data_IF_210610578538
#
_entry.id   IF_210610578538
#
_cell.length_a   1.000
_cell.length_b   1.000
_cell.length_c   1.000
_cell.angle_alpha   90.00
_cell.angle_beta   90.00
_cell.angle_gamma   90.00
#
_symmetry.space_group_name_H-M   'P 1'
#
loop_
_entity.id
_entity.type
_entity.pdbx_description
1 polymer ?
#
# COMPACT_ATOMS: atom_id res chain seq x y z
N UNK A 1 -5.25 -7.15 31.83
CA UNK A 1 -5.84 -7.80 30.53
C UNK A 1 -4.95 -9.06 30.76
N UNK A 2 -5.81 -10.47 30.41
CA UNK A 2 -5.42 -11.53 30.60
C UNK A 2 -4.26 -12.19 29.27
N UNK A 3 -3.88 -12.92 29.71
CA UNK A 3 -2.37 -13.65 28.68
C UNK A 3 -3.36 -14.36 27.05
N UNK A 4 -4.60 -14.90 27.70
CA UNK A 4 -5.43 -15.49 26.72
C UNK A 4 -5.55 -14.46 25.28
N UNK A 5 -6.61 -13.13 26.35
CA UNK A 5 -6.38 -11.66 25.12
C UNK A 5 -5.57 -11.61 24.40
N UNK A 6 -4.18 -11.30 25.04
CA UNK A 6 -2.78 -11.15 24.55
C UNK A 6 -2.71 -11.89 22.82
N UNK A 7 -2.86 -13.15 23.45
CA UNK A 7 -2.87 -14.58 22.58
C UNK A 7 -3.22 -14.09 21.45
N UNK A 8 -4.56 -13.61 21.19
CA UNK A 8 -5.60 -13.95 20.75
C UNK A 8 -5.80 -12.73 19.51
N UNK A 9 -5.16 -11.29 20.21
CA UNK A 9 -4.95 -10.13 19.59
C UNK A 9 -3.71 -11.13 18.56
N UNK A 10 -3.04 -11.09 18.91
CA UNK A 10 -1.20 -11.22 18.33
C UNK A 10 -1.89 -12.21 17.22
N UNK A 11 -2.55 -13.28 17.52
CA UNK A 11 -3.00 -14.50 16.24
C UNK A 11 -3.69 -13.74 15.08
N UNK A 12 -4.92 -13.07 16.24
CA UNK A 12 -5.74 -12.31 14.78
C UNK A 12 -4.91 -11.14 14.00
N UNK A 13 -4.31 -10.90 14.60
CA UNK A 13 -3.34 -9.62 13.71
C UNK A 13 -2.29 -10.37 12.85
N UNK A 14 -1.75 -10.98 13.17
CA UNK A 14 -0.93 -11.82 12.39
C UNK A 14 -1.59 -12.75 10.80
N UNK A 15 -3.18 -13.29 11.60
CA UNK A 15 -3.53 -13.67 10.02
C UNK A 15 -4.14 -12.86 9.41
N UNK A 16 -4.63 -11.64 10.16
CA UNK A 16 -5.30 -10.49 9.57
C UNK A 16 -4.67 -9.82 8.13
N UNK A 17 -3.26 -9.45 8.82
CA UNK A 17 -2.00 -9.54 7.67
C UNK A 17 -1.58 -10.19 6.52
N UNK A 18 -2.06 -11.65 6.80
CA UNK A 18 -1.17 -12.32 6.10
C UNK A 18 -2.16 -12.61 4.97
N UNK A 19 -3.70 -12.68 5.69
CA UNK A 19 -4.64 -12.71 5.00
C UNK A 19 -5.54 -11.84 3.59
N UNK A 20 -5.09 -10.54 4.18
CA UNK A 20 -5.05 -9.71 2.88
C UNK A 20 -3.45 -9.56 2.22
N UNK A 21 -2.74 -10.13 2.44
CA UNK A 21 -1.38 -10.54 1.53
C UNK A 21 -1.63 -11.79 0.47
N UNK A 22 -2.78 -12.77 1.32
CA UNK A 22 -2.47 -13.95 0.16
C UNK A 22 -3.96 -13.89 -0.46
N UNK A 23 -4.79 -12.59 -0.15
CA UNK A 23 -6.30 -12.92 -0.56
C UNK A 23 -5.77 -12.52 -2.33
N UNK A 24 -6.22 -13.54 -3.00
CA UNK A 24 -6.69 -13.20 -4.41
C UNK A 24 -6.74 -11.37 -5.11
N UNK A 25 -8.04 -10.97 -4.38
CA UNK A 25 -7.89 -9.87 -4.65
C UNK A 25 -7.15 -8.18 -4.64
N UNK A 26 -6.06 -8.82 -3.53
CA UNK A 26 -4.99 -7.69 -2.37
C UNK A 26 -4.05 -7.77 -3.49
N UNK A 27 -3.56 -8.99 -3.76
CA UNK A 27 -2.32 -9.99 -4.67
C UNK A 27 -1.64 -8.94 -5.88
N UNK A 28 -3.05 -8.74 -6.45
CA UNK A 28 -2.28 -8.23 -7.73
C UNK A 28 -1.85 -6.47 -7.58
N UNK A 29 -2.60 -6.37 -6.72
CA UNK A 29 -2.37 -4.31 -6.04
C UNK A 29 -0.85 -4.43 -5.88
N UNK A 30 -0.47 -5.34 -4.69
CA UNK A 30 0.92 -5.16 -3.97
C UNK A 30 1.66 -5.42 -5.02
N UNK A 31 1.55 -6.78 -6.17
CA UNK A 31 2.76 -6.85 -7.05
C UNK A 31 2.45 -5.18 -8.07
N UNK A 32 1.88 -4.87 -8.53
CA UNK A 32 1.70 -3.63 -9.26
C UNK A 32 2.36 -2.19 -8.46
N UNK A 33 2.36 -2.43 -7.36
CA UNK A 33 2.90 -1.75 -6.26
C UNK A 33 4.77 -1.91 -6.52
N UNK A 34 4.99 -3.22 -5.82
CA UNK A 34 6.14 -3.30 -6.05
C UNK A 34 7.04 -3.46 -7.28
N UNK A 35 6.29 -3.51 -8.63
CA UNK A 35 7.10 -3.46 -9.33
C UNK A 35 7.05 -1.82 -10.13
N UNK A 36 6.16 -1.09 -10.26
CA UNK A 36 6.23 0.41 -10.10
C UNK A 36 7.25 0.74 -9.26
N UNK A 37 7.81 0.74 -8.40
CA UNK A 37 8.16 1.14 -6.95
C UNK A 37 9.83 0.54 -7.51
N UNK A 38 10.22 -0.77 -8.43
CA UNK A 38 11.22 -1.03 -8.50
C UNK A 38 11.57 -0.25 -10.07
N UNK A 39 10.86 -0.18 -10.74
CA UNK A 39 11.23 0.09 -11.96
C UNK A 39 11.46 1.77 -11.92
N UNK A 40 10.88 2.49 -11.13
CA UNK A 40 11.20 3.63 -11.14
C UNK A 40 12.11 3.99 -9.98
N UNK A 41 12.57 3.37 -9.06
CA UNK A 41 14.03 3.40 -8.58
C UNK A 41 15.02 3.67 -9.72
N UNK A 42 15.08 1.93 -10.17
CA UNK A 42 16.06 1.80 -11.56
C UNK A 42 15.96 3.27 -12.48
N UNK A 43 15.15 3.67 -12.96
CA UNK A 43 14.80 5.12 -13.47
C UNK A 43 15.87 5.60 -13.15
N UNK A 44 15.06 6.30 -12.08
CA UNK A 44 15.99 7.38 -11.54
C UNK A 44 17.52 7.58 -11.40
N UNK A 45 17.70 6.13 -10.63
CA UNK A 45 19.48 5.80 -10.38
C UNK A 45 19.78 5.76 -12.00
N UNK A 46 19.29 5.87 -13.02
CA UNK A 46 20.52 5.59 -13.94
C UNK A 46 20.37 6.59 -14.68
N UNK A 47 19.02 7.78 -14.15
CA UNK A 47 18.74 8.82 -15.60
C UNK A 47 19.14 10.00 -14.74
N UNK A 48 19.20 10.20 -13.38
CA UNK A 48 19.72 11.16 -12.13
C UNK A 48 21.14 11.00 -11.34
N UNK A 49 21.82 10.05 -11.87
CA UNK A 49 23.13 9.39 -11.13
C UNK A 49 22.70 9.40 -9.64
N UNK A 50 21.85 9.46 -9.24
CA UNK A 50 21.13 9.17 -7.90
C UNK A 50 21.90 7.88 -7.52
N UNK A 51 21.69 7.52 -5.77
CA UNK A 51 21.98 6.34 -4.88
C UNK A 51 21.26 5.44 -5.37
N UNK A 52 21.33 3.96 -5.08
CA UNK A 52 19.81 3.18 -4.98
C UNK A 52 18.96 3.85 -4.42
N UNK A 53 19.19 3.87 -2.43
CA UNK A 53 18.41 4.26 -1.96
C UNK A 53 17.65 5.45 -1.90
N UNK A 54 18.71 6.54 -2.71
CA UNK A 54 17.51 7.98 -2.97
C UNK A 54 17.01 7.62 -3.93
N UNK A 55 17.09 6.82 -4.95
CA UNK A 55 16.35 6.50 -5.82
C UNK A 55 14.86 5.86 -5.69
N UNK A 56 15.07 4.90 -5.00
CA UNK A 56 14.19 4.22 -4.25
C UNK A 56 13.34 4.78 -3.13
N UNK A 57 13.63 6.28 -2.10
CA UNK A 57 13.15 6.73 -1.32
C UNK A 57 12.60 7.57 -1.96
N UNK A 58 12.94 8.51 -3.50
CA UNK A 58 12.35 9.80 -3.98
C UNK A 58 10.80 8.83 -4.39
N UNK A 59 11.21 7.60 -5.07
CA UNK A 59 9.69 7.15 -5.71
C UNK A 59 8.88 6.94 -5.03
N UNK A 60 9.40 6.58 -3.53
CA UNK A 60 8.20 5.66 -2.28
C UNK A 60 7.83 7.23 -1.68
N UNK A 61 8.25 8.76 -1.62
CA UNK A 61 7.65 10.02 -1.54
C UNK A 61 6.93 10.37 -2.37
N UNK A 62 7.22 10.17 -3.72
CA UNK A 62 6.14 10.48 -4.65
C UNK A 62 5.09 9.81 -5.08
N UNK A 63 5.30 8.28 -5.12
CA UNK A 63 3.99 7.29 -5.24
C UNK A 63 2.85 7.76 -3.52
N UNK A 64 3.53 8.01 -2.38
CA UNK A 64 2.94 8.12 -1.54
C UNK A 64 2.35 9.52 -0.99
N UNK A 65 2.36 10.47 -2.24
CA UNK A 65 1.97 12.59 -2.49
C UNK A 65 2.79 12.59 -0.90
N UNK A 66 3.85 12.22 -0.46
CA UNK A 66 4.35 13.41 0.40
C UNK A 66 5.50 14.32 0.01
N UNK A 67 6.26 13.87 -1.08
CA UNK A 67 7.15 14.83 -1.95
C UNK A 67 7.61 16.09 -1.14
N UNK A 68 8.51 14.98 -0.29
CA UNK A 68 9.36 16.62 0.67
C UNK A 68 10.09 17.41 0.25
N UNK A 69 10.58 17.18 -1.36
CA UNK A 69 11.41 17.95 -2.42
C UNK A 69 12.49 18.63 -1.93
N UNK A 70 13.25 17.54 -1.30
CA UNK A 70 14.92 17.03 -0.93
C UNK A 70 15.40 16.57 -2.46
N UNK A 71 14.76 15.74 -2.89
CA UNK A 71 15.35 15.03 -4.33
C UNK A 71 14.30 15.85 -5.27
N UNK A 72 14.84 16.06 -6.53
CA UNK A 72 14.08 16.76 -7.26
C UNK A 72 14.64 16.28 -8.77
N UNK A 73 13.27 16.43 -9.96
CA UNK A 73 13.93 15.45 -11.05
C UNK A 73 14.77 16.82 -11.71
N UNK A 74 16.05 16.53 -12.42
CA UNK A 74 16.63 17.94 -12.78
C UNK A 74 16.75 17.79 -14.44
N UNK A 75 16.54 16.65 -15.05
CA UNK A 75 15.82 16.46 -16.49
C UNK A 75 14.68 16.67 -17.06
N UNK A 76 13.96 17.23 -18.36
CA UNK A 76 12.84 17.77 -18.72
C UNK A 76 12.58 16.23 -18.84
N UNK A 77 13.19 15.28 -19.21
CA UNK A 77 12.91 13.73 -19.41
C UNK A 77 12.09 12.94 -18.07
N UNK A 78 13.23 13.07 -16.90
CA UNK A 78 13.16 12.30 -15.42
C UNK A 78 11.71 13.50 -14.66
N UNK A 79 11.38 14.90 -15.10
CA UNK A 79 10.69 15.80 -14.53
C UNK A 79 9.49 14.98 -15.02
N UNK A 80 8.91 14.89 -16.56
CA UNK A 80 8.04 13.77 -17.34
C UNK A 80 7.57 12.40 -16.89
N UNK A 81 8.65 11.77 -16.32
CA UNK A 81 8.41 10.22 -15.84
C UNK A 81 7.74 10.52 -14.18
N UNK A 82 8.13 11.70 -13.71
CA UNK A 82 8.04 12.49 -12.45
C UNK A 82 6.66 12.45 -12.33
N UNK A 83 5.58 13.10 -13.41
CA UNK A 83 4.55 13.78 -13.71
C UNK A 83 3.42 12.48 -13.82
N UNK A 84 4.37 11.32 -14.88
CA UNK A 84 3.46 9.98 -14.71
C UNK A 84 3.52 8.89 -13.49
N UNK A 85 4.51 8.91 -12.28
CA UNK A 85 4.44 8.74 -11.67
C UNK A 85 3.77 8.94 -10.23
N UNK A 86 3.96 10.64 -9.93
CA UNK A 86 2.79 11.03 -9.29
C UNK A 86 1.08 10.96 -9.57
N UNK A 87 1.03 10.35 -10.64
CA UNK A 87 -0.94 10.16 -11.59
C UNK A 87 -0.71 8.62 -10.97
N UNK A 88 0.08 8.25 -10.81
CA UNK A 88 -0.33 6.56 -10.68
C UNK A 88 -0.26 6.37 -9.16
N UNK A 89 0.62 7.43 -8.31
CA UNK A 89 0.30 7.59 -6.90
C UNK A 89 -0.52 7.62 -6.27
N UNK A 90 -1.25 8.70 -7.00
CA UNK A 90 -3.04 8.67 -6.51
C UNK A 90 -3.87 7.63 -6.83
N UNK A 91 -3.65 6.80 -8.12
CA UNK A 91 -4.59 5.49 -8.48
C UNK A 91 -3.99 4.58 -7.43
N UNK A 92 -2.88 4.30 -7.62
CA UNK A 92 -2.35 3.26 -6.26
C UNK A 92 -3.21 3.58 -4.75
N UNK A 93 -2.90 4.80 -4.44
CA UNK A 93 -3.75 5.23 -3.25
C UNK A 93 -5.28 5.42 -3.22
N UNK A 94 -5.87 5.43 -4.00
CA UNK A 94 -7.34 4.59 -3.92
C UNK A 94 -7.51 3.53 -4.31
N UNK A 95 -6.76 2.28 -4.93
CA UNK A 95 -6.46 1.15 -4.78
C UNK A 95 -6.44 0.37 -3.19
N UNK A 96 -5.73 1.30 -2.42
CA UNK A 96 -5.35 0.46 -1.24
C UNK A 96 -6.16 1.29 -0.28
N UNK A 97 -7.10 1.96 -0.88
CA UNK A 97 -8.40 2.70 0.21
C UNK A 97 -9.67 1.99 0.05
N UNK A 98 -9.54 1.28 -1.31
CA UNK A 98 -10.76 0.33 -1.72
C UNK A 98 -10.64 -1.23 -0.82
N UNK A 99 -9.36 -1.39 -0.84
CA UNK A 99 -8.80 -2.39 0.06
C UNK A 99 -9.52 -2.27 1.13
N UNK A 100 -8.63 -1.34 1.81
CA UNK A 100 -8.93 -1.13 4.02
C UNK A 100 -10.33 -0.67 4.01
N UNK A 101 -11.42 -0.24 2.91
CA UNK A 101 -12.65 -0.06 3.12
C UNK A 101 -13.60 -1.51 3.10
N UNK A 102 -13.11 -2.70 2.22
CA UNK A 102 -13.74 -3.62 1.88
C UNK A 102 -12.95 -4.67 2.94
N UNK A 103 -12.19 -4.91 3.82
CA UNK A 103 -11.08 -5.44 4.97
C UNK A 103 -12.39 -4.97 6.33
N UNK A 104 -12.60 -3.43 6.27
CA UNK A 104 -14.04 -2.71 6.86
C UNK A 104 -15.52 -3.47 7.35
N UNK A 105 -15.54 -3.15 6.18
CA UNK A 105 -16.65 -3.94 5.80
C UNK A 105 -17.57 -5.21 5.79
N UNK A 106 -16.60 -6.10 5.68
CA UNK A 106 -16.66 -7.61 6.39
C UNK A 106 -16.67 -7.80 7.88
N UNK A 107 -16.24 -7.05 8.94
CA UNK A 107 -16.17 -6.75 10.14
C UNK A 107 -17.39 -6.02 10.79
N UNK A 108 -17.89 -5.40 9.84
CA UNK A 108 -19.78 -4.76 10.31
C UNK A 108 -20.84 -6.00 10.06
N UNK A 109 -21.04 -7.00 8.95
CA UNK A 109 -21.59 -8.08 8.61
C UNK A 109 -21.88 -9.05 9.80
N UNK A 110 -20.34 -9.29 9.78
CA UNK A 110 -19.95 -10.24 10.58
C UNK A 110 -21.00 -10.11 12.50
N UNK A 111 -21.05 -8.94 12.52
CA UNK A 111 -21.95 -8.80 14.13
C UNK A 111 -23.41 -8.52 13.68
N UNK A 112 -23.61 -8.56 12.96
CA UNK A 112 -25.55 -8.18 12.67
C UNK A 112 -26.09 -9.67 11.98
N UNK A 113 -25.71 -10.54 11.60
CA UNK A 113 -25.67 -12.16 11.30
C UNK A 113 -25.67 -12.84 12.45
N UNK A 114 -25.28 -12.45 14.05
CA UNK A 114 -25.33 -13.01 15.04
C UNK A 114 -26.21 -12.43 15.73
N UNK A 115 -27.06 -11.47 15.49
CA UNK A 115 -28.30 -11.04 16.35
C UNK A 115 -29.34 -11.68 16.22
N UNK A 116 -29.84 -12.25 14.78
CA UNK A 116 -30.82 -12.86 14.71
C UNK A 116 -31.48 -14.05 14.55
N UNK A 117 -30.24 -15.22 15.61
CA UNK A 117 -30.37 -16.50 15.98
C UNK A 117 -30.76 -16.57 16.94
N UNK A 118 -30.99 -15.58 18.18
CA UNK A 118 -31.71 -15.72 19.82
C UNK A 118 -33.07 -15.45 19.66
N UNK A 119 -33.88 -15.40 18.83
CA UNK A 119 -35.21 -14.62 19.54
C UNK A 119 -36.08 -15.61 18.00
N UNK A 120 -35.90 -17.01 18.72
CA UNK A 120 -36.98 -18.34 18.55
C UNK A 120 -37.14 -19.64 19.41
#
# INVERSE_FOLDING_TARGET
MNNKVKRLFRTLHRSLFLDIFLDRRTRPIFIYAVSIIAVGAALFHWLEDWSWLDSFYFVVITLTTIGYGDFSPTTPATKLITIFYGLNGVILLLMLFDVIRQVRGWTIESRHGKSEHTEE
#
